data_IF_568860370553
#
_entry.id   IF_568860370553
#
_cell.length_a   1.000
_cell.length_b   1.000
_cell.length_c   1.000
_cell.angle_alpha   90.00
_cell.angle_beta   90.00
_cell.angle_gamma   90.00
#
_symmetry.space_group_name_H-M   'P 1'
#
loop_
_entity.id
_entity.type
_entity.pdbx_description
1 polymer ?
#
# COMPACT_ATOMS: atom_id res chain seq x y z
N UNK A 1 9.77 -5.96 17.53
CA UNK A 1 10.83 -6.47 16.17
C UNK A 1 11.66 -5.29 15.67
N UNK A 2 12.83 -6.32 15.54
CA UNK A 2 14.16 -5.62 15.31
C UNK A 2 14.52 -5.44 14.11
N UNK A 3 14.24 -4.67 13.28
CA UNK A 3 14.51 -5.20 11.51
C UNK A 3 16.09 -4.70 11.34
N UNK A 4 16.59 -5.26 9.93
CA UNK A 4 18.07 -5.54 9.88
C UNK A 4 18.50 -5.02 9.40
N UNK A 5 19.90 -4.80 8.86
CA UNK A 5 19.93 -4.22 7.26
C UNK A 5 19.73 -4.98 6.20
N UNK A 6 19.64 -4.27 4.81
CA UNK A 6 18.64 -4.89 4.04
C UNK A 6 17.14 -5.17 3.83
N UNK A 7 16.86 -5.15 5.28
CA UNK A 7 15.04 -5.61 5.56
C UNK A 7 14.55 -4.41 4.50
N UNK A 8 13.72 -4.55 3.42
CA UNK A 8 12.55 -3.88 2.71
C UNK A 8 11.16 -3.68 3.75
N UNK A 9 11.22 -2.11 3.56
CA UNK A 9 10.30 -1.62 4.82
C UNK A 9 9.54 -0.88 4.02
N UNK A 10 8.39 0.06 4.67
CA UNK A 10 7.82 0.90 4.15
C UNK A 10 8.16 1.85 5.66
N UNK A 11 7.64 3.08 4.68
CA UNK A 11 8.18 4.34 5.54
C UNK A 11 7.12 5.25 5.58
N UNK A 12 5.96 5.86 6.90
CA UNK A 12 4.95 6.76 7.08
C UNK A 12 5.63 8.49 6.51
N UNK A 13 4.71 8.50 5.56
CA UNK A 13 4.78 9.76 5.18
C UNK A 13 3.64 11.08 5.77
N UNK A 14 3.73 11.58 7.40
CA UNK A 14 3.29 12.16 7.67
C UNK A 14 2.45 13.90 7.17
N UNK A 15 2.92 13.77 5.95
CA UNK A 15 3.20 15.34 5.57
C UNK A 15 1.98 15.46 4.82
N UNK A 16 1.60 13.65 4.05
CA UNK A 16 0.76 13.53 3.48
C UNK A 16 -0.98 13.35 4.42
N UNK A 17 -1.75 14.04 3.75
CA UNK A 17 -3.22 13.62 4.17
C UNK A 17 -4.22 13.01 3.27
N UNK A 18 -4.74 11.69 3.75
CA UNK A 18 -4.54 10.50 5.20
C UNK A 18 -2.72 10.51 4.41
N UNK A 19 -1.68 10.19 5.08
CA UNK A 19 -0.67 9.80 5.78
C UNK A 19 -0.24 8.54 4.31
N UNK A 20 0.95 8.20 3.63
CA UNK A 20 1.28 7.99 2.57
C UNK A 20 2.18 6.58 3.13
N UNK A 21 2.99 5.80 2.10
CA UNK A 21 3.72 4.84 3.01
C UNK A 21 4.82 4.22 1.80
N UNK A 22 5.88 5.22 1.91
CA UNK A 22 6.92 5.05 0.77
C UNK A 22 8.36 3.54 1.24
N UNK A 23 8.44 3.16 -0.27
CA UNK A 23 9.19 1.92 0.29
C UNK A 23 10.66 2.21 0.37
N UNK A 24 11.44 1.62 0.87
CA UNK A 24 12.67 1.88 1.43
C UNK A 24 13.38 0.47 1.81
N UNK A 25 14.63 1.01 1.97
CA UNK A 25 15.34 -0.44 2.64
C UNK A 25 16.04 -0.03 3.60
N UNK A 26 16.65 -0.49 4.89
CA UNK A 26 16.98 -0.17 5.90
C UNK A 26 18.77 -0.41 5.56
N UNK A 27 19.35 0.49 6.04
CA UNK A 27 21.27 0.86 5.94
C UNK A 27 21.29 0.38 7.16
N UNK A 28 20.76 0.96 8.09
CA UNK A 28 21.15 0.91 9.79
C UNK A 28 20.34 0.82 10.99
N UNK A 29 20.51 0.65 12.06
CA UNK A 29 19.98 0.75 12.71
C UNK A 29 19.68 0.71 14.47
N UNK A 30 19.61 0.92 15.66
CA UNK A 30 19.63 0.42 16.83
C UNK A 30 18.68 -0.06 17.68
N UNK A 31 17.48 0.17 16.74
CA UNK A 31 15.70 -0.74 17.27
C UNK A 31 15.40 0.69 17.87
N UNK A 32 15.15 1.63 17.95
CA UNK A 32 14.39 2.56 18.00
C UNK A 32 14.45 4.08 16.94
N UNK A 33 15.46 4.17 16.33
CA UNK A 33 15.65 5.35 14.88
C UNK A 33 16.33 3.19 13.67
N UNK A 34 16.00 4.44 12.29
CA UNK A 34 16.92 3.18 11.35
C UNK A 34 16.81 4.70 10.48
N UNK A 35 18.03 4.89 9.74
CA UNK A 35 18.80 4.94 8.41
C UNK A 35 18.45 4.29 7.37
N UNK A 36 17.79 5.03 6.40
CA UNK A 36 16.78 3.95 5.53
C UNK A 36 17.18 4.62 4.26
N UNK A 37 17.09 4.14 2.84
CA UNK A 37 16.80 4.92 1.66
C UNK A 37 15.71 4.15 0.92
N UNK A 38 14.94 5.69 0.40
CA UNK A 38 14.24 5.46 -0.35
C UNK A 38 14.34 4.55 -1.79
N UNK A 39 13.11 3.76 -2.51
CA UNK A 39 13.05 2.61 -3.93
C UNK A 39 13.20 4.39 -4.82
N UNK A 40 14.08 4.37 -5.89
CA UNK A 40 14.27 5.29 -6.81
C UNK A 40 13.53 4.64 -7.87
N UNK A 41 12.84 5.41 -8.55
CA UNK A 41 11.88 5.55 -10.32
C UNK A 41 12.69 6.41 -11.15
N UNK A 42 12.27 5.83 -12.09
CA UNK A 42 13.20 6.23 -13.67
C UNK A 42 12.49 7.82 -14.01
N UNK A 43 11.37 8.13 -13.42
CA UNK A 43 11.25 9.55 -13.37
C UNK A 43 11.39 10.63 -12.21
N UNK A 44 12.04 10.12 -10.98
CA UNK A 44 12.34 10.47 -9.83
C UNK A 44 13.88 11.54 -10.27
N UNK A 45 14.05 12.02 -9.00
CA UNK A 45 15.75 12.44 -9.38
C UNK A 45 16.73 11.52 -9.37
N UNK A 46 18.10 11.95 -9.84
CA UNK A 46 18.61 10.75 -9.71
C UNK A 46 19.38 10.39 -8.22
N UNK A 47 19.29 11.59 -7.57
CA UNK A 47 19.69 11.41 -6.37
C UNK A 47 18.96 10.45 -4.95
N UNK A 48 20.06 9.69 -4.27
CA UNK A 48 19.58 8.32 -3.69
C UNK A 48 19.43 9.33 -2.31
N UNK A 49 17.65 9.28 -1.74
CA UNK A 49 17.23 9.79 -1.22
C UNK A 49 17.35 8.61 0.48
N UNK A 50 17.94 9.56 1.55
CA UNK A 50 18.61 8.74 2.60
C UNK A 50 18.32 9.52 3.82
N UNK A 51 17.58 9.22 4.97
CA UNK A 51 16.74 9.85 5.76
C UNK A 51 17.18 8.85 7.11
N UNK A 52 16.79 9.55 8.52
CA UNK A 52 16.86 8.55 9.30
C UNK A 52 15.64 8.66 10.03
N UNK A 53 14.93 8.39 10.60
CA UNK A 53 13.61 7.59 10.55
C UNK A 53 13.43 7.11 12.14
N UNK A 54 12.00 7.33 12.49
CA UNK A 54 11.32 6.42 13.82
C UNK A 54 11.04 5.43 13.76
N UNK A 55 11.70 4.67 14.54
CA UNK A 55 10.93 2.85 14.61
C UNK A 55 9.15 3.21 14.40
N UNK A 56 8.87 3.75 14.84
CA UNK A 56 7.25 4.29 15.21
C UNK A 56 6.70 4.34 13.51
N UNK A 57 7.51 5.03 12.86
CA UNK A 57 6.85 5.56 11.29
C UNK A 57 7.43 4.45 10.59
N UNK A 58 8.17 3.66 10.82
CA UNK A 58 8.50 2.47 9.83
C UNK A 58 7.48 1.17 10.23
N UNK A 59 7.07 0.48 9.15
CA UNK A 59 6.42 -1.06 9.35
C UNK A 59 7.31 -1.92 8.24
N UNK A 60 6.97 -3.37 8.79
CA UNK A 60 7.29 -4.50 7.24
C UNK A 60 6.71 -3.99 6.00
N UNK A 61 7.22 -4.49 4.81
CA UNK A 61 6.32 -4.85 3.79
C UNK A 61 5.25 -5.88 4.06
N UNK A 62 3.91 -5.46 3.61
CA UNK A 62 2.31 -6.36 4.42
C UNK A 62 2.68 -7.41 3.72
N UNK A 63 2.51 -8.54 4.43
CA UNK A 63 2.51 -10.32 3.74
C UNK A 63 1.22 -9.90 2.65
N UNK A 64 1.75 -10.42 1.84
CA UNK A 64 0.40 -10.45 1.00
C UNK A 64 -0.25 -11.35 1.34
N UNK A 65 -1.40 -10.93 1.76
CA UNK A 65 -2.71 -12.30 2.20
C UNK A 65 -2.52 -12.55 0.26
N UNK A 66 -2.60 -14.13 -0.43
CA UNK A 66 -3.10 -14.08 -0.76
C UNK A 66 -5.23 -14.93 -0.48
N UNK A 67 -5.88 -14.39 -0.96
CA UNK A 67 -7.35 -14.86 -0.58
C UNK A 67 -8.26 -13.65 -0.15
N UNK A 68 -7.73 -12.31 -0.56
CA UNK A 68 -9.08 -11.66 -0.58
C UNK A 68 -9.52 -11.62 -2.11
N UNK A 69 -9.84 -12.59 -2.43
CA UNK A 69 -10.61 -12.49 -4.08
C UNK A 69 -11.82 -11.94 -3.94
N UNK A 70 -12.33 -11.32 -3.37
CA UNK A 70 -13.28 -10.93 -3.52
C UNK A 70 -13.40 -9.10 -2.78
N UNK A 71 -12.75 -8.61 -4.04
CA UNK A 71 -13.26 -7.10 -3.57
C UNK A 71 -14.28 -6.82 -4.32
N UNK A 72 -14.96 -5.52 -3.82
CA UNK A 72 -16.26 -4.91 -3.54
C UNK A 72 -16.56 -3.56 -3.87
N UNK A 73 -17.31 -2.99 -4.53
CA UNK A 73 -17.34 -2.02 -4.71
C UNK A 73 -17.80 -1.21 -3.15
N UNK A 74 -16.95 -0.27 -2.93
CA UNK A 74 -16.60 0.49 -1.61
C UNK A 74 -15.99 0.34 -0.57
N UNK A 75 -15.30 -1.27 -0.66
CA UNK A 75 -13.90 -1.70 0.02
C UNK A 75 -12.99 -0.29 -0.26
N UNK A 76 -12.16 -0.07 0.83
CA UNK A 76 -10.80 0.36 1.23
C UNK A 76 -9.73 -0.50 0.97
N UNK A 77 -8.62 0.10 0.17
CA UNK A 77 -7.31 -0.25 0.44
C UNK A 77 -6.67 0.71 0.01
N UNK A 78 -5.20 -0.24 -0.08
CA UNK A 78 -4.22 1.08 -0.37
C UNK A 78 -3.93 0.43 -1.69
N UNK A 79 -3.48 1.69 -2.51
CA UNK A 79 -3.35 2.10 -3.91
C UNK A 79 -2.12 2.58 -4.19
N UNK A 80 -0.54 1.55 -5.16
CA UNK A 80 0.09 2.51 -5.46
C UNK A 80 0.07 3.13 -6.23
N UNK A 81 0.12 4.48 -5.66
CA UNK A 81 0.23 5.61 -6.42
C UNK A 81 1.10 7.14 -6.10
N UNK A 82 2.28 7.72 -7.39
CA UNK A 82 3.44 8.51 -6.76
C UNK A 82 4.19 8.00 -6.26
N UNK A 83 4.54 6.50 -6.55
CA UNK A 83 5.61 6.36 -5.53
C UNK A 83 5.43 5.63 -4.32
N UNK A 84 4.07 5.85 -3.95
CA UNK A 84 3.47 5.52 -2.44
C UNK A 84 2.35 4.72 -2.31
N UNK A 85 2.61 3.94 -1.55
CA UNK A 85 1.19 3.56 -1.26
C UNK A 85 -0.24 4.25 -0.19
N UNK A 86 -1.08 5.02 -0.70
CA UNK A 86 -2.31 5.75 -0.43
C UNK A 86 -3.46 4.90 -0.32
N UNK A 87 -4.31 5.31 0.87
CA UNK A 87 -5.70 4.93 0.97
C UNK A 87 -6.47 5.14 -0.42
N UNK A 88 -7.13 4.43 -0.50
CA UNK A 88 -8.14 4.54 -1.73
C UNK A 88 -9.45 4.01 -1.51
N UNK A 89 -10.83 4.27 -1.97
CA UNK A 89 -12.28 3.55 -1.92
C UNK A 89 -12.32 3.26 -3.59
N UNK A 90 -12.80 1.70 -3.75
CA UNK A 90 -13.12 1.43 -4.80
C UNK A 90 -14.97 1.92 -5.19
N UNK A 91 -14.67 2.49 -6.19
CA UNK A 91 -15.94 3.11 -6.69
C UNK A 91 -16.63 2.56 -8.24
N UNK A 92 -15.88 1.74 -8.93
CA UNK A 92 -16.50 0.24 -9.95
C UNK A 92 -15.08 -0.52 -10.36
N UNK A 93 -15.60 -2.01 -10.26
CA UNK A 93 -14.88 -3.05 -10.98
C UNK A 93 -15.09 -2.95 -12.81
N UNK A 94 -14.03 -3.12 -13.65
CA UNK A 94 -14.44 -2.51 -14.53
C UNK A 94 -14.12 -3.99 -15.58
N UNK A 95 -13.00 -4.58 -15.38
CA UNK A 95 -12.96 -5.81 -15.73
C UNK A 95 -13.08 -6.98 -14.62
N UNK A 96 -13.77 -7.68 -14.63
CA UNK A 96 -13.54 -9.12 -14.46
C UNK A 96 -12.90 -9.52 -14.40
N UNK A 97 -12.28 -10.95 -13.84
CA UNK A 97 -11.47 -12.29 -14.50
C UNK A 97 -12.14 -12.90 -15.95
N UNK A 98 -11.55 -12.43 -16.78
CA UNK A 98 -11.98 -12.80 -18.00
C UNK A 98 -10.92 -13.73 -18.61
N UNK A 99 -11.15 -14.78 -18.48
CA UNK A 99 -9.89 -16.00 -19.13
C UNK A 99 -10.43 -16.14 -20.69
N UNK A 100 -9.61 -14.73 -21.39
CA UNK A 100 -9.64 -15.24 -22.67
C UNK A 100 -8.33 -15.98 -23.26
N UNK A 101 -8.40 -17.29 -23.59
CA UNK A 101 -7.00 -17.54 -24.41
C UNK A 101 -5.69 -17.92 -24.01
N UNK A 102 -5.85 -18.01 -23.08
CA UNK A 102 -4.83 -18.80 -21.50
C UNK A 102 -4.26 -17.60 -21.50
N UNK A 103 -4.49 -16.25 -21.38
CA UNK A 103 -4.22 -14.76 -20.09
C UNK A 103 -4.78 -14.62 -19.47
N UNK A 104 -4.26 -14.63 -18.30
CA UNK A 104 -4.74 -14.11 -16.81
C UNK A 104 -5.00 -12.77 -16.76
N UNK A 105 -6.65 -12.24 -17.34
CA UNK A 105 -6.64 -10.89 -17.32
C UNK A 105 -6.76 -10.13 -15.42
N UNK A 106 -5.79 -9.10 -15.15
CA UNK A 106 -5.70 -9.14 -13.68
C UNK A 106 -7.14 -7.83 -13.74
N UNK A 107 -7.50 -8.16 -12.73
CA UNK A 107 -8.71 -6.80 -12.50
C UNK A 107 -8.59 -5.52 -12.38
N UNK A 108 -9.24 -4.85 -12.81
CA UNK A 108 -9.13 -3.36 -13.45
C UNK A 108 -10.38 -2.70 -12.57
N UNK A 109 -10.05 -1.81 -11.71
CA UNK A 109 -10.77 -0.61 -10.56
C UNK A 109 -10.83 0.72 -11.08
N UNK A 110 -12.22 0.97 -10.70
CA UNK A 110 -12.09 2.52 -10.67
C UNK A 110 -12.09 2.57 -9.09
N UNK A 111 -10.75 3.59 -8.42
CA UNK A 111 -10.63 3.61 -7.42
C UNK A 111 -10.44 5.34 -7.53
N UNK A 112 -11.04 5.69 -5.80
CA UNK A 112 -10.80 7.29 -5.52
C UNK A 112 -9.96 7.18 -4.28
N UNK A 113 -8.73 8.39 -4.83
CA UNK A 113 -7.97 8.26 -3.75
C UNK A 113 -8.56 9.61 -2.42
N UNK A 114 -8.19 8.58 -0.73
CA UNK A 114 -8.46 9.83 0.47
C UNK A 114 -7.54 10.75 -0.20
N UNK A 115 -8.21 11.72 0.27
CA UNK A 115 -7.61 13.54 0.64
C UNK A 115 -7.58 14.21 -0.48
N UNK A 116 -8.19 13.52 -1.64
CA UNK A 116 -8.31 13.65 -3.12
C UNK A 116 -9.71 13.53 -3.73
N UNK A 117 -10.21 14.31 -4.48
CA UNK A 117 -11.05 14.32 -5.27
C UNK A 117 -11.10 13.53 -6.61
N UNK A 118 -9.34 12.81 -6.63
CA UNK A 118 -9.15 12.03 -7.72
C UNK A 118 -9.48 10.66 -8.17
N UNK A 119 -9.77 10.86 -9.15
CA UNK A 119 -10.24 8.99 -9.11
C UNK A 119 -9.10 8.34 -10.45
N UNK A 120 -9.00 7.37 -10.28
CA UNK A 120 -8.21 6.25 -11.35
C UNK A 120 -8.58 5.07 -11.81
N UNK A 121 -8.26 4.40 -13.09
CA UNK A 121 -7.97 3.53 -13.26
C UNK A 121 -7.11 2.56 -12.82
N UNK A 122 -7.02 1.09 -12.31
CA UNK A 122 -5.82 1.06 -11.94
C UNK A 122 -5.94 -0.65 -11.96
N UNK A 123 -4.93 -1.12 -12.19
CA UNK A 123 -4.49 -2.60 -12.22
C UNK A 123 -4.59 -3.60 -10.87
N UNK A 124 -5.31 -4.72 -10.80
CA UNK A 124 -5.38 -5.73 -9.69
C UNK A 124 -3.60 -5.60 -8.92
N UNK A 125 -2.54 -5.23 -9.87
CA UNK A 125 -1.18 -5.52 -8.88
C UNK A 125 -0.77 -4.63 -8.30
N UNK A 126 -0.99 -3.61 -8.56
CA UNK A 126 -1.28 -2.32 -7.89
C UNK A 126 -2.13 -1.61 -6.52
N UNK A 127 -2.57 -2.67 -6.38
CA UNK A 127 -3.88 -2.57 -5.28
C UNK A 127 -3.50 -3.95 -4.02
N UNK A 128 -3.95 -3.29 -3.02
CA UNK A 128 -3.65 -4.58 -1.80
C UNK A 128 -4.55 -3.62 -0.70
N UNK A 129 -4.84 -5.11 -0.03
CA UNK A 129 -5.70 -4.69 1.62
C UNK A 129 -5.40 -3.65 2.52
N UNK A 130 -5.98 -2.92 2.63
CA UNK A 130 -5.81 -2.06 3.72
C UNK A 130 -5.50 -2.99 5.18
N UNK A 131 -3.73 -2.75 5.47
CA UNK A 131 -3.42 -3.25 6.59
C UNK A 131 -2.95 -1.99 7.73
N UNK A 132 -3.00 -1.96 9.12
CA UNK A 132 -2.10 -1.56 10.17
C UNK A 132 -1.67 -2.29 10.54
N UNK A 133 0.67 -1.63 11.20
CA UNK A 133 0.95 -2.50 11.68
C UNK A 133 0.79 -1.67 13.06
N UNK A 134 0.89 -3.03 14.15
CA UNK A 134 0.40 -2.53 15.60
C UNK A 134 0.81 -3.79 16.32
N UNK A 135 1.74 -3.36 17.39
CA UNK A 135 2.53 -4.30 18.32
C UNK A 135 2.87 -5.66 17.57
N UNK A 136 3.49 -5.52 16.64
CA UNK A 136 4.84 -6.10 15.83
C UNK A 136 3.78 -7.33 15.18
N UNK A 137 2.41 -7.04 14.82
CA UNK A 137 1.19 -7.30 14.17
C UNK A 137 0.76 -7.21 13.10
N UNK A 138 0.26 -7.52 11.51
CA UNK A 138 -0.11 -6.99 10.98
C UNK A 138 -1.72 -7.34 11.64
N UNK A 139 -2.74 -6.21 11.03
CA UNK A 139 -3.94 -5.89 11.21
C UNK A 139 -4.82 -5.93 10.11
N UNK A 140 -5.47 -6.46 9.42
CA UNK A 140 -6.89 -6.26 8.76
C UNK A 140 -7.84 -5.45 9.34
N UNK A 141 -7.45 -4.14 8.31
CA UNK A 141 -8.52 -2.72 8.75
C UNK A 141 -9.44 -2.87 7.63
N UNK A 142 -11.40 -3.07 8.09
CA UNK A 142 -12.18 -4.01 7.83
C UNK A 142 -12.54 -3.69 6.37
N UNK A 143 -13.02 -4.94 5.79
CA UNK A 143 -14.24 -4.67 4.80
C UNK A 143 -15.25 -4.48 5.30
N UNK A 144 -15.65 -3.26 5.26
CA UNK A 144 -17.12 -2.67 5.28
C UNK A 144 -18.29 -3.92 5.20
N UNK A 145 -18.66 -4.71 6.14
CA UNK A 145 -19.95 -5.84 5.49
C UNK A 145 -21.26 -4.75 5.60
N UNK A 146 -21.46 -4.43 4.37
CA UNK A 146 -23.01 -3.86 4.55
C UNK A 146 -23.98 -4.63 4.56
N UNK A 147 -24.50 -5.05 6.33
CA UNK A 147 -25.91 -5.91 6.11
C UNK A 147 -26.73 -4.49 5.49
N UNK A 148 -27.44 -5.03 4.92
CA UNK A 148 -28.60 -4.71 4.53
C UNK A 148 -29.89 -4.59 5.63
N UNK A 149 -30.23 -3.82 6.26
CA UNK A 149 -31.40 -4.13 7.00
C UNK A 149 -32.55 -3.84 6.16
N UNK A 150 -33.13 -5.47 5.68
CA UNK A 150 -34.54 -5.58 5.06
C UNK A 150 -35.52 -5.21 6.15
#
# INVERSE_FOLDING_TARGET
>A
MRLKKRDKVEVMNSKDEPVSWHVAEILSGNGHTYRVRYDSYPDMASEEIVETVSRKSVRPVPTLVKGVENRIVGDIVEVFYEYAWRVATILRIIDGKIEIRNKIHQNRYLVRLHGSSRALIVDESIVRTRQTWHNDKWIMIGKVVFFSLL
#
